data_IF_253364093988
#
_entry.id   IF_253364093988
#
_cell.length_a   1.000
_cell.length_b   1.000
_cell.length_c   1.000
_cell.angle_alpha   90.00
_cell.angle_beta   90.00
_cell.angle_gamma   90.00
#
_symmetry.space_group_name_H-M   'P 1'
#
loop_
_entity.id
_entity.type
_entity.pdbx_description
1 polymer ?
#
# COMPACT_ATOMS: atom_id res chain seq x y z
N UNK A 1 18.54 -6.04 -4.76
CA UNK A 1 19.65 -5.78 -3.66
C UNK A 1 18.91 -5.50 -2.21
N UNK A 2 18.42 -6.39 -1.14
CA UNK A 2 18.02 -5.87 0.15
C UNK A 2 19.08 -4.95 0.38
N UNK A 3 18.61 -3.98 1.05
CA UNK A 3 19.76 -2.73 1.77
C UNK A 3 19.00 -3.23 3.21
N UNK A 4 19.73 -3.58 4.33
CA UNK A 4 19.14 -3.96 5.66
C UNK A 4 20.18 -2.39 6.58
N UNK A 5 19.46 -1.32 6.86
CA UNK A 5 20.27 -0.34 7.39
C UNK A 5 19.38 0.14 8.87
N UNK A 6 20.48 -0.30 9.67
CA UNK A 6 20.48 -0.52 11.28
C UNK A 6 21.03 0.87 12.11
N UNK A 7 20.47 1.94 12.23
CA UNK A 7 20.65 2.90 13.10
C UNK A 7 21.24 2.49 14.95
N UNK A 8 21.89 3.46 15.29
CA UNK A 8 22.16 3.12 16.66
C UNK A 8 20.96 3.41 18.13
N UNK A 9 19.68 3.72 17.12
CA UNK A 9 18.04 3.33 17.83
C UNK A 9 17.45 2.29 18.24
N UNK A 10 18.26 1.26 17.04
CA UNK A 10 17.96 -0.07 17.25
C UNK A 10 16.48 0.42 15.69
N UNK A 11 16.23 1.27 15.30
CA UNK A 11 15.31 1.39 13.89
C UNK A 11 16.25 0.46 12.65
N UNK A 12 15.20 -0.30 11.99
CA UNK A 12 15.78 -0.95 10.87
C UNK A 12 14.85 -0.24 9.62
N UNK A 13 15.40 -0.24 8.24
CA UNK A 13 14.86 0.06 6.96
C UNK A 13 15.31 -1.40 5.89
N UNK A 14 14.11 -1.97 5.86
CA UNK A 14 14.69 -2.53 4.58
C UNK A 14 13.90 -2.65 3.55
N UNK A 15 14.32 -2.31 2.61
CA UNK A 15 14.12 -2.38 1.26
C UNK A 15 13.96 -3.78 0.11
N UNK A 16 13.93 -3.31 -0.97
CA UNK A 16 14.11 -4.95 -2.02
C UNK A 16 13.37 -5.60 -1.74
N UNK A 17 12.45 -5.85 -0.59
CA UNK A 17 11.46 -6.57 -0.38
C UNK A 17 9.38 -6.39 -0.91
N UNK A 18 9.07 -7.57 -1.36
CA UNK A 18 7.54 -7.40 -1.77
C UNK A 18 6.45 -8.18 -0.82
N UNK A 19 5.50 -7.63 -0.99
CA UNK A 19 4.50 -8.12 -1.00
C UNK A 19 3.80 -8.87 -2.20
N UNK A 20 3.25 -10.11 -1.83
CA UNK A 20 2.49 -10.65 -3.36
C UNK A 20 3.05 -10.31 -4.76
N UNK A 21 4.81 -9.93 -4.83
CA UNK A 21 5.02 -9.52 -6.05
C UNK A 21 4.81 -7.98 -5.98
N UNK A 22 3.91 -7.18 -5.10
CA UNK A 22 4.14 -5.74 -5.20
C UNK A 22 5.41 -5.11 -4.41
N UNK A 23 6.35 -4.25 -4.99
CA UNK A 23 7.46 -3.93 -4.47
C UNK A 23 6.91 -3.21 -2.91
N UNK A 24 7.86 -3.10 -1.62
CA UNK A 24 7.68 -3.04 -0.82
C UNK A 24 8.89 -2.43 -0.03
N UNK A 25 8.72 -1.60 1.22
CA UNK A 25 9.60 -0.90 2.44
C UNK A 25 9.16 -1.51 3.33
N UNK A 26 10.09 -1.96 4.45
CA UNK A 26 9.96 -2.39 5.81
C UNK A 26 10.35 -1.29 6.85
N UNK A 27 9.52 -0.95 7.68
CA UNK A 27 10.55 0.26 9.14
C UNK A 27 10.45 -0.49 10.43
N UNK A 28 11.00 -1.06 10.79
CA UNK A 28 10.84 -1.32 12.05
C UNK A 28 11.55 -0.79 13.04
N UNK A 29 11.19 -1.13 14.14
CA UNK A 29 12.07 -1.12 15.97
C UNK A 29 11.47 -2.23 16.65
N UNK A 30 11.57 -2.14 17.97
CA UNK A 30 11.39 -3.33 18.79
C UNK A 30 9.63 -3.09 19.22
N UNK A 31 9.54 -2.13 19.18
CA UNK A 31 7.83 -1.85 19.31
C UNK A 31 7.11 -1.70 17.72
N UNK A 32 7.76 -1.31 16.80
CA UNK A 32 6.51 -0.98 16.09
C UNK A 32 7.20 -1.39 14.27
N UNK A 33 6.24 -1.82 13.62
CA UNK A 33 6.68 -2.49 12.33
C UNK A 33 5.80 -1.58 11.53
N UNK A 34 6.27 -1.39 10.39
CA UNK A 34 5.98 -0.34 8.92
C UNK A 34 5.41 -0.95 7.67
N UNK A 35 4.82 -2.13 6.75
CA UNK A 35 5.10 -1.74 5.48
C UNK A 35 4.49 -1.33 4.48
N UNK A 36 5.34 -0.66 3.79
CA UNK A 36 4.94 0.05 2.72
C UNK A 36 4.69 -0.35 1.61
N UNK A 37 3.87 -0.25 0.57
CA UNK A 37 3.63 -0.83 -0.93
C UNK A 37 4.53 0.30 -1.39
N UNK A 38 5.47 0.54 -1.69
CA UNK A 38 6.14 1.34 -2.84
C UNK A 38 5.86 1.27 -4.43
N UNK A 39 5.66 0.04 -4.16
CA UNK A 39 4.73 -0.52 -6.24
C UNK A 39 3.13 0.00 -6.33
N UNK A 40 2.52 0.54 -5.36
CA UNK A 40 1.63 0.52 -4.90
C UNK A 40 1.07 2.11 -4.46
N UNK A 41 1.37 3.62 -5.13
CA UNK A 41 0.88 4.55 -4.27
C UNK A 41 1.62 4.83 -2.60
N UNK A 42 2.73 4.03 -2.38
CA UNK A 42 2.96 4.26 -0.93
C UNK A 42 1.65 3.57 0.17
N UNK A 43 0.99 3.00 -0.33
CA UNK A 43 -0.07 2.25 0.62
C UNK A 43 0.45 1.93 1.79
N UNK A 44 0.02 2.08 3.17
CA UNK A 44 0.68 1.29 4.02
C UNK A 44 -0.07 0.02 4.27
N UNK A 45 0.82 -1.34 4.26
CA UNK A 45 0.04 -2.19 4.05
C UNK A 45 -0.41 -2.90 5.60
N UNK A 46 0.59 -2.29 6.34
CA UNK A 46 1.23 -2.89 7.85
C UNK A 46 1.32 -1.83 8.81
N UNK A 47 0.58 -1.63 9.98
CA UNK A 47 0.83 -1.27 10.90
C UNK A 47 0.68 -2.04 12.38
N UNK A 48 1.90 -3.04 12.28
CA UNK A 48 2.29 -3.72 13.42
C UNK A 48 2.39 -3.46 14.85
N UNK A 49 1.53 -3.07 16.23
CA UNK A 49 2.53 -3.16 17.69
C UNK A 49 3.03 -4.81 18.09
N UNK A 50 4.67 -4.47 17.43
CA UNK A 50 5.38 -5.83 17.73
C UNK A 50 5.79 -6.52 18.87
N UNK A 51 5.33 -6.06 20.34
CA UNK A 51 5.00 -6.68 21.41
C UNK A 51 3.68 -7.47 21.60
N UNK A 52 3.02 -7.10 21.14
CA UNK A 52 1.33 -8.11 21.08
C UNK A 52 1.07 -8.14 19.64
N UNK A 53 2.02 -8.20 18.66
CA UNK A 53 1.98 -9.27 17.49
C UNK A 53 0.66 -8.88 17.22
N UNK A 54 0.28 -7.47 16.91
CA UNK A 54 -1.02 -7.17 16.52
C UNK A 54 -0.96 -6.22 15.36
N UNK A 55 -1.67 -6.20 14.23
CA UNK A 55 -1.35 -5.50 13.29
C UNK A 55 -3.12 -4.61 13.48
N UNK A 56 -2.69 -3.44 13.35
CA UNK A 56 -3.54 -2.44 13.74
C UNK A 56 -4.78 -2.05 12.04
N UNK A 57 -4.14 -2.55 11.18
CA UNK A 57 -4.64 -1.93 10.10
C UNK A 57 -5.21 -3.55 9.66
N UNK A 58 -6.92 -2.93 9.04
CA UNK A 58 -8.04 -3.73 8.57
C UNK A 58 -7.12 -4.14 6.77
N UNK A 59 -7.39 -5.75 6.78
CA UNK A 59 -7.08 -6.80 5.49
C UNK A 59 -8.02 -7.08 5.34
N UNK A 60 -8.42 -7.12 3.96
CA UNK A 60 -9.30 -7.65 2.79
C UNK A 60 -9.19 -9.24 2.89
N UNK A 61 -10.22 -10.60 2.63
CA UNK A 61 -9.50 -11.47 2.89
C UNK A 61 -8.91 -11.96 1.54
N UNK A 62 -8.51 -10.99 0.20
CA UNK A 62 -8.27 -11.66 -0.94
C UNK A 62 -6.90 -11.11 -0.61
N UNK A 63 -6.34 -9.81 -0.10
CA UNK A 63 -5.00 -9.11 0.32
C UNK A 63 -4.72 -8.44 -1.01
N UNK A 64 -3.09 -8.47 -0.68
CA UNK A 64 -2.91 -7.16 -2.01
C UNK A 64 -3.21 -8.23 -3.32
N UNK A 65 -2.99 -7.41 -4.54
CA UNK A 65 -3.50 -7.87 -5.92
C UNK A 65 -2.25 -6.95 -6.89
N UNK A 66 -1.19 -8.00 -7.47
CA UNK A 66 -0.42 -7.06 -8.37
C UNK A 66 -0.99 -6.76 -9.53
N UNK A 67 -1.02 -5.09 -9.60
CA UNK A 67 -1.59 -4.24 -10.87
C UNK A 67 -1.20 -5.03 -12.14
N UNK A 68 0.00 -5.43 -12.51
CA UNK A 68 0.76 -5.98 -13.42
C UNK A 68 0.34 -7.28 -14.07
N UNK A 69 -0.29 -8.40 -12.95
CA UNK A 69 -0.86 -9.39 -13.43
C UNK A 69 -2.81 -9.77 -13.47
N UNK A 70 -2.88 -8.74 -12.58
CA UNK A 70 -4.73 -8.78 -12.33
C UNK A 70 -5.08 -8.47 -13.81
N UNK A 71 -5.98 -9.33 -14.27
CA UNK A 71 -7.37 -9.20 -15.16
C UNK A 71 -8.09 -8.68 -14.77
N UNK A 72 -8.96 -7.82 -15.44
CA UNK A 72 -9.90 -6.65 -15.04
C UNK A 72 -11.13 -7.36 -15.66
N UNK A 73 -11.67 -7.67 -14.73
CA UNK A 73 -13.64 -8.38 -15.05
C UNK A 73 -14.26 -6.92 -15.27
N UNK A 74 -14.33 -5.94 -14.84
CA UNK A 74 -14.81 -4.84 -15.15
C UNK A 74 -13.93 -3.45 -15.21
N UNK A 75 -14.02 -2.48 -16.21
CA UNK A 75 -13.37 -0.94 -16.25
C UNK A 75 -14.34 0.03 -15.47
N UNK A 76 -15.13 -0.17 -14.78
CA UNK A 76 -15.85 0.99 -14.32
C UNK A 76 -15.53 1.25 -12.83
N UNK A 77 -15.02 2.76 -12.62
CA UNK A 77 -13.73 2.92 -11.72
C UNK A 77 -14.32 2.50 -10.56
N UNK A 78 -15.71 2.73 -9.90
CA UNK A 78 -15.36 1.91 -8.93
C UNK A 78 -14.92 0.25 -8.22
N UNK A 79 -15.31 -0.64 -9.31
CA UNK A 79 -14.72 -2.08 -9.98
C UNK A 79 -13.62 -2.20 -9.49
N UNK A 80 -13.09 -1.34 -10.40
CA UNK A 80 -11.10 -1.04 -10.45
C UNK A 80 -10.48 -0.99 -9.18
N UNK A 81 -11.35 -0.19 -8.24
CA UNK A 81 -10.65 0.83 -6.72
C UNK A 81 -10.66 -0.58 -6.24
N UNK A 82 -12.01 -1.44 -5.94
CA UNK A 82 -11.95 -2.83 -5.31
C UNK A 82 -11.31 -3.41 -5.94
N UNK A 83 -11.07 -3.54 -6.62
CA UNK A 83 -9.96 -4.96 -7.42
C UNK A 83 -8.65 -4.76 -6.06
N UNK A 84 -8.56 -4.06 -6.08
CA UNK A 84 -7.33 -3.39 -5.76
C UNK A 84 -7.32 -2.45 -4.47
N UNK A 85 -7.77 -2.94 -3.97
CA UNK A 85 -8.21 -2.54 -2.55
C UNK A 85 -7.93 -3.37 -1.20
N UNK A 86 -6.81 -3.92 -0.68
CA UNK A 86 -6.82 -4.51 -0.14
C UNK A 86 -6.84 -4.58 1.40
N UNK A 87 -7.48 -3.77 2.13
CA UNK A 87 -7.37 -2.80 3.10
C UNK A 87 -6.05 -1.77 3.91
N UNK A 88 -5.22 -1.67 4.87
CA UNK A 88 -4.23 -1.14 5.05
C UNK A 88 -4.88 0.50 4.73
N UNK A 89 -3.88 1.55 5.47
CA UNK A 89 -4.20 2.71 5.01
C UNK A 89 -3.85 3.52 3.71
N UNK A 90 -4.48 4.15 2.89
CA UNK A 90 -4.55 4.54 1.90
C UNK A 90 -4.24 6.11 1.87
N UNK A 91 -3.28 6.26 1.17
CA UNK A 91 -3.38 8.11 1.20
C UNK A 91 -3.91 9.00 -0.30
N UNK A 92 -4.64 9.56 -0.39
CA UNK A 92 -5.74 10.00 -1.56
C UNK A 92 -5.42 11.10 -2.43
N UNK A 93 -4.84 11.35 -3.57
CA UNK A 93 -4.25 12.48 -3.97
C UNK A 93 -4.68 12.57 -5.69
N UNK A 94 -5.20 13.15 -6.70
CA UNK A 94 -5.19 14.78 -5.82
C UNK A 94 -6.67 15.10 -5.69
N UNK A 95 -7.73 13.95 -5.65
CA UNK A 95 -9.40 13.41 -5.17
C UNK A 95 -9.96 12.39 -4.50
N UNK A 96 -10.26 12.95 -3.64
CA UNK A 96 -11.02 11.66 -2.76
C UNK A 96 -12.01 11.47 -2.79
N UNK A 97 -12.34 10.91 -4.09
CA UNK A 97 -14.06 10.77 -4.15
C UNK A 97 -13.79 9.90 -5.51
N UNK A 98 -14.95 10.27 -6.35
CA UNK A 98 -15.66 9.89 -7.57
C UNK A 98 -14.58 10.78 -8.78
N UNK A 99 -14.40 9.79 -9.89
CA UNK A 99 -13.79 10.80 -10.83
C UNK A 99 -13.78 11.04 -11.28
N UNK A 100 -13.08 12.43 -11.71
CA UNK A 100 -13.43 13.75 -12.03
C UNK A 100 -12.58 14.42 -13.02
N UNK A 101 -12.67 15.23 -13.89
CA UNK A 101 -11.86 15.82 -14.79
C UNK A 101 -11.04 17.49 -14.32
N UNK A 102 -10.22 17.44 -13.71
CA UNK A 102 -9.19 18.60 -13.33
C UNK A 102 -8.23 19.63 -14.29
N UNK A 103 -8.59 20.26 -15.16
CA UNK A 103 -7.72 21.19 -15.80
C UNK A 103 -7.19 20.15 -17.31
N UNK A 104 -8.17 19.40 -17.59
CA UNK A 104 -8.33 18.87 -19.24
C UNK A 104 -7.47 17.36 -18.56
N UNK A 105 -7.04 16.92 -17.11
CA UNK A 105 -6.79 15.52 -16.72
C UNK A 105 -7.78 14.91 -16.28
N UNK A 106 -8.38 14.00 -16.91
CA UNK A 106 -9.10 12.49 -16.24
C UNK A 106 -8.64 11.99 -15.27
N UNK A 107 -8.83 12.10 -13.56
CA UNK A 107 -8.79 11.56 -12.71
C UNK A 107 -9.49 10.44 -11.99
N UNK A 108 -8.82 9.25 -11.20
CA UNK A 108 -9.56 8.09 -11.32
C UNK A 108 -10.55 8.30 -10.10
N UNK A 109 -11.07 7.25 -9.02
CA UNK A 109 -11.50 7.55 -8.41
C UNK A 109 -10.59 6.94 -7.08
N UNK A 110 -11.03 8.05 -6.32
CA UNK A 110 -9.63 8.14 -5.03
C UNK A 110 -8.42 8.67 -5.69
N UNK A 111 -8.12 9.04 -6.81
CA UNK A 111 -6.86 9.34 -6.71
C UNK A 111 -6.00 8.47 -7.63
N UNK A 112 -5.10 9.24 -7.78
CA UNK A 112 -3.93 8.92 -9.04
C UNK A 112 -2.55 8.18 -8.18
N UNK A 113 -2.59 7.75 -6.87
CA UNK A 113 -1.19 6.87 -5.96
C UNK A 113 -1.49 5.96 -5.76
#
# INVERSE_FOLDING_TARGET
MVRNETNPTGCRVRDGTSVRGVPSVTLENAHVKVVVLTGKGADVFEFRHQPSDTDLLFKTPWGVIDPKTHVHDSFEPGATFMDFYHGGWQELLPNAGRPCAYKGAELGFHGEI
#
